data_IF_164722676343
#
_entry.id   IF_164722676343
#
_cell.length_a   1.000
_cell.length_b   1.000
_cell.length_c   1.000
_cell.angle_alpha   90.00
_cell.angle_beta   90.00
_cell.angle_gamma   90.00
#
_symmetry.space_group_name_H-M   'P 1'
#
loop_
_entity.id
_entity.type
_entity.pdbx_description
1 polymer ?
#
# COMPACT_ATOMS: atom_id res chain seq x y z
N UNK A 1 -5.87 3.78 36.21
CA UNK A 1 -4.67 4.56 35.41
C UNK A 1 -3.64 3.62 34.69
N UNK A 2 -3.82 3.70 33.53
CA UNK A 2 -4.60 4.56 32.64
C UNK A 2 -4.37 3.97 31.08
N UNK A 3 -5.35 4.53 30.45
CA UNK A 3 -5.82 3.55 28.95
C UNK A 3 -4.17 3.64 27.88
N UNK A 4 -4.32 3.18 27.16
CA UNK A 4 -4.14 3.34 25.42
C UNK A 4 -4.54 2.90 24.26
N UNK A 5 -5.43 2.93 23.39
CA UNK A 5 -6.82 2.59 23.24
C UNK A 5 -6.57 1.66 21.79
N UNK A 6 -5.19 1.37 21.30
CA UNK A 6 -4.91 0.54 20.22
C UNK A 6 -4.02 -0.68 20.36
N UNK A 7 -3.59 -1.04 21.87
CA UNK A 7 -3.68 -2.60 21.83
C UNK A 7 -2.39 -3.35 20.63
N UNK A 8 -1.10 -2.48 20.29
CA UNK A 8 0.13 -3.12 19.61
C UNK A 8 1.05 -2.79 19.91
N UNK A 9 2.18 -3.89 20.50
CA UNK A 9 3.58 -2.93 20.93
C UNK A 9 3.80 -2.72 19.43
N UNK A 10 4.06 -1.76 19.14
CA UNK A 10 4.65 -1.32 17.41
C UNK A 10 4.61 0.15 17.17
N UNK A 11 5.27 0.95 16.96
CA UNK A 11 5.16 2.47 16.01
C UNK A 11 3.67 2.54 15.19
N UNK A 12 2.74 3.18 14.99
CA UNK A 12 1.56 2.93 14.52
C UNK A 12 1.76 3.25 12.60
N UNK A 13 1.08 2.49 11.84
CA UNK A 13 1.62 2.51 10.64
C UNK A 13 1.51 4.11 9.95
N UNK A 14 2.06 4.39 9.23
CA UNK A 14 1.87 5.56 8.38
C UNK A 14 0.73 5.43 7.00
N UNK A 15 -0.23 5.63 6.94
CA UNK A 15 -0.97 5.88 5.30
C UNK A 15 -0.41 6.69 4.69
N UNK A 16 -0.10 6.83 3.94
CA UNK A 16 0.24 7.86 2.32
C UNK A 16 -1.45 7.47 1.47
N UNK A 17 -2.02 8.50 1.35
CA UNK A 17 -3.04 8.63 0.26
C UNK A 17 -2.78 9.16 -1.32
N UNK A 18 -2.89 8.79 -1.97
CA UNK A 18 -2.84 9.42 -3.90
C UNK A 18 -4.00 9.91 -4.08
N UNK A 19 -4.27 11.29 -4.46
CA UNK A 19 -5.62 11.21 -4.94
C UNK A 19 -4.90 12.44 -6.12
N UNK A 20 -6.47 12.62 -6.97
CA UNK A 20 -6.14 14.12 -8.05
C UNK A 20 -6.04 14.00 -9.45
N UNK A 21 -5.18 12.89 -9.87
CA UNK A 21 -4.93 12.27 -11.04
C UNK A 21 -5.33 10.98 -11.82
N UNK A 22 -5.08 10.96 -12.72
CA UNK A 22 -5.71 9.23 -13.26
C UNK A 22 -4.99 8.60 -13.11
N UNK A 23 -5.66 7.34 -12.76
CA UNK A 23 -5.47 5.83 -11.88
C UNK A 23 -3.88 5.25 -12.63
N UNK A 24 -3.07 5.42 -13.67
CA UNK A 24 -1.97 5.35 -14.29
C UNK A 24 -0.73 6.12 -13.77
N UNK A 25 -1.22 7.68 -13.08
CA UNK A 25 -0.50 8.35 -12.53
C UNK A 25 -0.19 8.17 -11.41
N UNK A 26 -1.48 7.83 -10.81
CA UNK A 26 -1.44 7.31 -8.96
C UNK A 26 -0.72 6.14 -8.75
N UNK A 27 -0.86 4.85 -9.48
CA UNK A 27 -0.09 3.77 -9.67
C UNK A 27 1.56 3.54 -9.92
N UNK A 28 1.89 4.91 -11.14
CA UNK A 28 3.33 5.25 -10.90
C UNK A 28 3.80 5.81 -9.77
N UNK A 29 3.44 6.78 -8.86
CA UNK A 29 3.43 7.12 -7.88
C UNK A 29 3.45 6.23 -6.52
N UNK A 30 2.54 5.33 -6.32
CA UNK A 30 2.85 4.74 -5.61
C UNK A 30 4.12 3.50 -5.63
N UNK A 31 4.49 3.56 -6.41
CA UNK A 31 5.33 2.49 -7.56
C UNK A 31 6.82 3.06 -6.82
N UNK A 32 6.33 4.29 -7.41
CA UNK A 32 7.87 5.45 -6.65
C UNK A 32 8.05 5.79 -5.11
N UNK A 33 7.19 5.63 -4.31
CA UNK A 33 6.89 5.75 -3.08
C UNK A 33 7.77 4.06 -2.81
N UNK A 34 7.28 3.21 -3.29
CA UNK A 34 7.79 1.60 -2.35
C UNK A 34 9.39 2.08 -2.97
N UNK A 35 9.64 2.15 -4.14
CA UNK A 35 10.54 2.08 -5.06
C UNK A 35 11.80 2.66 -3.87
N UNK A 36 11.43 4.08 -3.70
CA UNK A 36 12.52 4.67 -2.85
C UNK A 36 12.36 4.38 -1.69
N UNK A 37 11.80 3.57 -0.77
CA UNK A 37 11.84 3.28 0.29
C UNK A 37 12.30 1.96 0.25
N UNK A 38 12.93 1.22 -0.21
CA UNK A 38 13.00 -0.62 -0.62
C UNK A 38 14.22 -0.71 0.13
N UNK A 39 15.56 0.24 -0.08
CA UNK A 39 16.92 -0.18 0.65
C UNK A 39 16.42 0.27 2.26
N UNK A 40 15.75 1.06 2.56
CA UNK A 40 15.40 1.04 3.99
C UNK A 40 15.09 -0.08 4.47
N UNK A 41 14.26 -1.04 3.67
CA UNK A 41 13.83 -2.10 4.14
C UNK A 41 14.31 -3.29 3.81
N UNK A 42 15.63 -2.82 3.15
CA UNK A 42 16.50 -4.64 2.44
C UNK A 42 16.30 -5.82 3.52
N UNK A 43 16.56 -5.54 4.70
CA UNK A 43 16.98 -6.53 6.14
C UNK A 43 15.72 -6.88 7.06
N UNK A 44 14.03 -6.30 6.35
CA UNK A 44 13.08 -6.39 6.90
C UNK A 44 11.70 -7.18 6.05
N UNK A 45 12.34 -7.55 4.97
CA UNK A 45 11.39 -7.95 4.10
C UNK A 45 10.47 -9.37 4.06
N UNK A 46 10.54 -9.94 5.22
CA UNK A 46 10.11 -10.77 5.80
C UNK A 46 9.09 -10.89 7.29
N UNK A 47 9.73 -9.67 8.14
CA UNK A 47 8.74 -9.38 9.21
C UNK A 47 7.39 -8.67 8.90
N UNK A 48 6.43 -9.47 9.07
CA UNK A 48 5.27 -8.47 8.97
C UNK A 48 5.11 -7.43 10.56
N UNK A 49 6.50 -7.46 11.02
CA UNK A 49 6.57 -6.79 12.74
C UNK A 49 7.84 -5.88 12.16
N UNK A 50 7.05 -4.78 12.41
CA UNK A 50 8.12 -3.49 12.14
C UNK A 50 9.40 -4.02 13.03
N UNK A 51 10.71 -3.80 12.14
CA UNK A 51 11.96 -4.12 12.59
C UNK A 51 12.16 -2.59 13.12
N UNK A 52 13.39 -2.84 14.41
CA UNK A 52 13.30 -2.13 15.40
C UNK A 52 13.66 -1.19 14.78
N UNK A 53 12.93 0.68 15.15
CA UNK A 53 13.88 1.79 14.47
C UNK A 53 12.60 2.18 13.48
N UNK A 54 11.91 1.08 12.42
CA UNK A 54 11.34 1.27 11.51
C UNK A 54 9.90 1.66 11.53
N UNK A 55 9.29 2.66 10.68
CA UNK A 55 7.64 3.13 11.07
C UNK A 55 6.79 2.53 9.97
N UNK A 56 6.00 1.11 9.43
CA UNK A 56 5.40 0.62 8.63
C UNK A 56 4.74 1.62 8.06
N UNK A 57 4.66 1.80 6.49
CA UNK A 57 3.90 2.68 5.81
C UNK A 57 3.37 1.89 4.60
N UNK A 58 2.14 2.22 4.51
CA UNK A 58 0.89 1.77 3.79
C UNK A 58 0.80 3.18 2.51
N UNK A 59 0.45 2.36 1.68
CA UNK A 59 0.33 3.39 0.48
C UNK A 59 -0.87 2.64 -0.44
N UNK A 60 -1.83 3.91 -1.02
CA UNK A 60 -2.80 3.30 -1.82
C UNK A 60 -3.51 4.75 -2.42
N UNK A 61 -4.31 4.52 -3.60
CA UNK A 61 -5.21 5.82 -4.13
C UNK A 61 -6.00 5.84 -3.13
N UNK A 62 -6.99 6.98 -3.24
CA UNK A 62 -8.03 7.07 -2.45
C UNK A 62 -9.11 6.72 -3.26
N UNK A 63 -9.21 6.67 -4.69
CA UNK A 63 -10.76 5.79 -5.45
C UNK A 63 -10.21 4.43 -5.04
N UNK A 64 -9.07 3.32 -4.82
CA UNK A 64 -9.58 2.33 -4.26
C UNK A 64 -9.82 2.26 -2.97
N UNK A 65 -9.19 3.60 -1.89
CA UNK A 65 -10.13 3.03 -0.83
C UNK A 65 -11.63 3.40 -0.79
N UNK A 66 -11.72 4.10 -1.79
CA UNK A 66 -13.42 4.71 -2.22
C UNK A 66 -14.33 3.62 -2.33
N UNK A 67 -13.89 2.92 -3.36
CA UNK A 67 -14.53 1.72 -3.82
C UNK A 67 -14.11 0.29 -3.36
N UNK A 68 -13.57 0.20 -2.32
CA UNK A 68 -13.05 -1.02 -1.33
C UNK A 68 -13.30 -0.47 0.49
N UNK A 69 -13.40 0.28 0.27
CA UNK A 69 -13.60 1.08 2.11
C UNK A 69 -11.62 0.79 2.42
N UNK A 70 -11.68 1.81 3.67
CA UNK A 70 -10.50 1.94 4.10
C UNK A 70 -9.75 -0.03 4.96
N UNK A 71 -10.90 -1.03 4.94
CA UNK A 71 -10.45 -2.63 5.54
C UNK A 71 -10.35 -3.41 4.12
N UNK A 72 -10.56 -2.66 2.72
CA UNK A 72 -9.96 -2.95 1.84
C UNK A 72 -8.44 -3.73 1.32
N UNK A 73 -8.47 -4.71 0.38
CA UNK A 73 -7.60 -4.83 0.39
C UNK A 73 -6.50 -4.22 -0.80
N UNK A 74 -6.60 -3.14 -0.79
CA UNK A 74 -6.04 -2.26 -1.64
C UNK A 74 -4.67 -1.27 -0.91
N UNK A 75 -4.28 -1.51 -0.21
CA UNK A 75 -3.10 -1.31 0.92
C UNK A 75 -1.70 -1.93 0.24
N UNK A 76 -0.76 -0.86 -0.34
CA UNK A 76 0.63 -1.30 -0.74
C UNK A 76 1.44 -1.02 0.41
N UNK A 77 2.33 -2.20 1.02
CA UNK A 77 3.08 -1.84 1.96
C UNK A 77 4.36 -1.94 1.44
N UNK A 78 5.47 -0.71 2.23
CA UNK A 78 6.69 -0.73 1.97
C UNK A 78 7.27 -2.06 2.36
N UNK A 79 8.54 -2.32 1.93
CA UNK A 79 9.34 -3.39 3.02
C UNK A 79 8.76 -5.00 2.88
N UNK A 80 7.35 -4.81 1.84
CA UNK A 80 6.70 -6.56 1.72
C UNK A 80 7.68 -7.09 0.59
N UNK A 81 8.07 -8.55 0.78
CA UNK A 81 9.01 -8.90 -0.12
C UNK A 81 8.08 -9.71 -1.62
N UNK A 82 6.56 -9.43 -1.63
CA UNK A 82 6.08 -9.48 -3.00
C UNK A 82 5.26 -7.85 -3.10
N UNK A 83 5.53 -6.95 -4.56
CA UNK A 83 4.53 -6.41 -4.76
C UNK A 83 3.52 -7.03 -5.12
N UNK A 84 2.60 -6.78 -4.76
CA UNK A 84 0.92 -6.96 -5.17
C UNK A 84 1.34 -6.82 -6.63
N UNK A 85 1.77 -6.90 -7.83
CA UNK A 85 2.38 -6.88 -9.29
C UNK A 85 1.36 -7.58 -9.89
N UNK A 86 0.32 -8.59 -9.39
CA UNK A 86 -1.00 -8.81 -9.78
C UNK A 86 -1.98 -7.86 -9.96
N UNK A 87 -2.61 -6.81 -8.73
CA UNK A 87 -3.15 -6.24 -8.16
C UNK A 87 -3.68 -4.99 -9.17
N UNK A 88 -2.81 -4.07 -9.29
CA UNK A 88 -2.55 -3.20 -10.23
C UNK A 88 -2.65 -2.91 -11.77
N UNK A 89 -2.31 -4.73 -12.16
CA UNK A 89 -2.42 -4.63 -13.29
C UNK A 89 -3.72 -5.29 -13.80
N UNK A 90 -4.43 -5.74 -12.98
CA UNK A 90 -6.05 -6.80 -13.45
C UNK A 90 -6.65 -5.72 -13.68
N UNK A 91 -6.79 -4.33 -13.56
CA UNK A 91 -7.63 -3.20 -13.89
C UNK A 91 -7.47 -2.33 -15.05
N UNK A 92 -6.11 -2.50 -15.13
CA UNK A 92 -5.94 -1.91 -16.42
C UNK A 92 -6.12 -2.39 -17.97
N UNK A 93 -6.54 -3.50 -18.25
CA UNK A 93 -7.47 -4.35 -19.25
C UNK A 93 -9.10 -3.93 -19.14
N UNK A 94 -9.15 -3.09 -20.03
CA UNK A 94 -10.90 -2.86 -19.96
C UNK A 94 -11.41 -4.20 -20.46
N UNK A 95 -12.78 -5.04 -19.68
CA UNK A 95 -12.93 -6.15 -20.58
C UNK A 95 -13.53 -5.95 -21.42
N UNK A 96 -12.66 -6.78 -22.48
CA UNK A 96 -12.93 -6.89 -23.75
C UNK A 96 -13.98 -6.84 -24.31
N UNK A 97 -14.47 -6.01 -24.92
CA UNK A 97 -16.01 -5.92 -26.14
C UNK A 97 -15.91 -7.12 -26.51
N UNK A 98 -16.79 -7.83 -26.13
CA UNK A 98 -17.03 -9.15 -27.31
C UNK A 98 -17.93 -8.41 -28.51
N UNK A 99 -17.31 -7.62 -29.69
CA UNK A 99 -18.12 -7.49 -30.51
C UNK A 99 -18.11 -8.73 -31.36
N UNK A 100 -19.29 -8.47 -32.00
CA UNK A 100 -20.12 -9.69 -32.89
C UNK A 100 -19.71 -10.33 -33.84
#
# INVERSE_FOLDING_TARGET
MDERPTGRLGRPPVALVFIGAGRTVLASRINRVLNLTAEHWQHSFLDLHTGPGKVPLLVAALDDLTAHGPQGPVWHRAGATVPSAGWLQRWTTPPSESLP
#
